data_IF_899067044179
#
_entry.id   IF_899067044179
#
_cell.length_a   1.000
_cell.length_b   1.000
_cell.length_c   1.000
_cell.angle_alpha   90.00
_cell.angle_beta   90.00
_cell.angle_gamma   90.00
#
_symmetry.space_group_name_H-M   'P 1'
#
loop_
_entity.id
_entity.type
_entity.pdbx_description
1 polymer ?
#
# COMPACT_ATOMS: atom_id res chain seq x y z
N UNK A 1 -8.91 10.23 -7.83
CA UNK A 1 -8.72 8.19 -7.92
C UNK A 1 -9.19 7.89 -6.80
N UNK A 2 -9.85 6.76 -6.83
CA UNK A 2 -10.66 6.23 -5.79
C UNK A 2 -10.06 5.07 -5.54
N UNK A 3 -9.89 4.14 -4.18
CA UNK A 3 -9.68 3.21 -3.67
C UNK A 3 -10.19 2.03 -4.65
N UNK A 4 -11.80 1.56 -5.17
CA UNK A 4 -11.93 0.77 -5.81
C UNK A 4 -11.15 0.71 -7.58
N UNK A 5 -10.72 2.04 -7.85
CA UNK A 5 -10.10 2.44 -9.18
C UNK A 5 -8.77 1.90 -8.60
N UNK A 6 -7.85 2.36 -7.93
CA UNK A 6 -6.71 1.85 -7.52
C UNK A 6 -6.74 0.23 -7.72
N UNK A 7 -7.12 -0.37 -6.35
CA UNK A 7 -7.23 -1.80 -6.09
C UNK A 7 -7.52 -2.74 -7.94
N UNK A 8 -8.50 -1.81 -8.87
CA UNK A 8 -8.59 -2.74 -10.22
C UNK A 8 -7.48 -2.86 -10.73
N UNK A 9 -6.65 -1.17 -11.03
CA UNK A 9 -5.86 -1.22 -11.57
C UNK A 9 -4.67 -1.82 -11.63
N UNK A 10 -4.31 -1.97 -9.95
CA UNK A 10 -3.39 -2.75 -9.72
C UNK A 10 -2.91 -4.28 -9.50
N UNK A 11 -4.32 -4.93 -9.20
CA UNK A 11 -4.93 -5.92 -9.73
C UNK A 11 -4.51 -6.61 -11.10
N UNK A 12 -4.90 -5.69 -11.69
CA UNK A 12 -4.89 -6.00 -13.49
C UNK A 12 -3.28 -6.44 -13.68
N UNK A 13 -2.32 -4.87 -13.68
CA UNK A 13 -0.87 -4.77 -13.80
C UNK A 13 -0.22 -6.02 -13.26
N UNK A 14 -0.86 -6.29 -11.91
CA UNK A 14 0.53 -7.11 -11.19
C UNK A 14 -0.09 -8.72 -11.14
N UNK A 15 -1.27 -9.14 -11.92
CA UNK A 15 -1.95 -10.21 -12.13
C UNK A 15 -0.22 -11.17 -12.47
N UNK A 16 0.04 -11.24 -13.05
CA UNK A 16 1.55 -11.88 -13.75
C UNK A 16 2.68 -11.76 -12.80
N UNK A 17 2.87 -10.99 -12.10
CA UNK A 17 3.49 -9.98 -11.13
C UNK A 17 4.21 -11.49 -10.38
N UNK A 18 5.42 -12.01 -9.85
CA UNK A 18 5.93 -12.41 -8.61
C UNK A 18 5.65 -11.81 -7.34
N UNK A 19 5.13 -9.95 -7.27
CA UNK A 19 5.11 -9.35 -6.40
C UNK A 19 3.30 -9.51 -6.35
N UNK A 20 2.84 -9.77 -4.80
CA UNK A 20 1.60 -10.07 -3.94
C UNK A 20 1.23 -8.91 -4.01
N UNK A 21 -0.10 -8.38 -4.41
CA UNK A 21 -0.96 -7.31 -4.61
C UNK A 21 -1.79 -7.45 -3.00
N UNK A 22 -1.59 -6.74 -2.14
CA UNK A 22 -1.88 -6.95 -0.64
C UNK A 22 -3.59 -6.40 -0.41
N UNK A 23 -3.40 -5.57 -1.54
CA UNK A 23 -4.85 -4.30 -1.57
C UNK A 23 -4.79 -3.09 -1.09
N UNK A 24 -5.34 -2.22 -0.84
CA UNK A 24 -5.74 -0.42 -0.60
C UNK A 24 -5.74 -0.54 0.68
N UNK A 25 -5.40 -0.05 1.50
CA UNK A 25 -6.14 0.53 3.00
C UNK A 25 -6.22 1.74 3.80
N UNK A 26 -6.78 1.80 4.70
CA UNK A 26 -6.51 3.47 5.47
C UNK A 26 -5.38 2.80 6.35
N UNK A 27 -5.03 4.14 6.83
CA UNK A 27 -4.19 4.20 7.79
C UNK A 27 -4.02 2.66 8.84
N UNK A 28 -4.99 2.85 9.31
CA UNK A 28 -5.76 2.63 11.03
C UNK A 28 -5.30 0.94 10.59
N UNK A 29 -5.54 0.53 9.05
CA UNK A 29 -5.81 -0.50 8.81
C UNK A 29 -5.13 -1.47 7.70
N UNK A 30 -4.07 -0.93 7.96
CA UNK A 30 -2.73 -1.77 7.26
C UNK A 30 -2.25 -3.20 7.30
N UNK A 31 -1.52 -4.07 6.78
CA UNK A 31 -1.71 -5.28 6.65
C UNK A 31 -0.55 -5.58 7.70
N UNK A 32 -1.10 -6.74 8.41
CA UNK A 32 0.02 -6.98 10.00
C UNK A 32 1.20 -7.82 9.16
N UNK A 33 2.38 -7.51 10.15
CA UNK A 33 3.84 -8.34 10.05
C UNK A 33 3.27 -9.65 9.53
N UNK A 34 2.41 -10.69 10.61
CA UNK A 34 2.57 -11.81 9.29
C UNK A 34 1.67 -11.95 8.15
N UNK A 35 1.16 -10.68 7.76
CA UNK A 35 0.75 -10.89 6.27
C UNK A 35 1.69 -10.62 5.66
N UNK A 36 2.89 -9.56 5.90
CA UNK A 36 3.96 -9.11 4.85
C UNK A 36 5.11 -10.08 4.98
N UNK A 37 5.24 -11.20 5.81
CA UNK A 37 6.27 -11.83 6.01
C UNK A 37 5.54 -13.41 4.68
N UNK A 38 3.87 -13.39 5.20
CA UNK A 38 3.84 -14.55 4.23
C UNK A 38 3.72 -13.89 2.92
N UNK A 39 3.47 -12.96 2.66
CA UNK A 39 3.27 -12.65 1.00
C UNK A 39 4.71 -12.36 0.66
N UNK A 40 5.97 -12.21 1.19
CA UNK A 40 6.59 -10.82 0.87
C UNK A 40 7.15 -11.84 -0.89
N UNK A 41 7.74 -11.39 -2.15
CA UNK A 41 7.57 -9.92 -2.13
C UNK A 41 5.93 -9.62 -2.26
N UNK A 42 5.66 -8.18 -1.45
CA UNK A 42 4.44 -7.68 -1.54
C UNK A 42 4.45 -6.12 -2.08
N UNK A 43 2.63 -5.72 -1.93
CA UNK A 43 3.25 -4.23 -2.25
C UNK A 43 1.32 -4.15 -1.89
N UNK A 44 1.34 -2.89 -1.05
CA UNK A 44 -0.18 -2.08 -0.73
C UNK A 44 0.33 -1.16 -1.24
N UNK A 45 -1.46 -0.11 -1.10
CA UNK A 45 -1.45 1.10 -1.02
C UNK A 45 -2.12 1.89 0.16
N UNK A 46 -1.72 2.37 1.07
CA UNK A 46 -2.49 3.34 1.89
C UNK A 46 -3.19 4.82 1.70
N UNK A 47 -4.00 4.76 1.87
CA UNK A 47 -4.79 5.88 2.30
C UNK A 47 -4.06 6.65 3.62
N UNK A 48 -3.82 7.86 3.32
CA UNK A 48 -3.13 8.35 4.99
C UNK A 48 -4.52 8.72 5.83
N UNK A 49 -5.60 9.03 5.15
CA UNK A 49 -6.96 9.14 6.07
C UNK A 49 -7.59 7.79 6.82
N UNK A 50 -8.00 7.84 8.48
CA UNK A 50 -8.53 6.44 8.66
C UNK A 50 -9.59 6.00 7.91
N UNK A 51 -10.06 5.22 8.45
CA UNK A 51 -11.28 4.28 8.27
C UNK A 51 -12.50 5.11 7.90
N UNK A 52 -13.72 5.36 7.49
CA UNK A 52 -14.05 6.20 7.34
C UNK A 52 -14.34 7.72 6.93
N UNK A 53 -12.52 8.33 6.49
CA UNK A 53 -12.55 9.71 6.43
C UNK A 53 -12.64 9.33 4.73
N UNK A 54 -12.81 10.35 3.76
CA UNK A 54 -13.11 10.81 2.51
C UNK A 54 -11.94 10.19 1.84
N UNK A 55 -10.50 10.11 2.41
CA UNK A 55 -9.86 9.55 1.68
C UNK A 55 -9.47 10.38 0.62
N UNK A 56 -8.32 11.13 1.55
CA UNK A 56 -7.66 12.47 0.76
C UNK A 56 -6.15 12.26 -0.07
N UNK A 57 -5.35 11.06 0.50
CA UNK A 57 -3.99 11.37 -0.31
C UNK A 57 -3.62 9.60 -0.47
N UNK A 58 -2.78 9.28 -1.08
CA UNK A 58 -2.69 7.90 -1.21
C UNK A 58 -0.99 7.64 -1.41
N UNK A 59 -0.63 6.53 -0.69
CA UNK A 59 1.02 6.51 -0.72
C UNK A 59 1.40 4.82 -0.85
N UNK A 60 2.47 4.44 -1.68
CA UNK A 60 2.07 3.00 -1.99
C UNK A 60 3.10 2.40 -0.56
N UNK A 61 3.42 1.40 -0.68
CA UNK A 61 4.59 0.44 0.14
C UNK A 61 4.83 -0.98 -0.30
N UNK A 62 6.17 -1.06 -0.35
CA UNK A 62 6.63 -2.11 -1.28
C UNK A 62 7.44 -2.93 -0.47
N UNK A 63 7.48 -4.53 -0.02
CA UNK A 63 8.31 -5.41 0.65
C UNK A 63 9.23 -6.01 -0.33
N UNK A 64 10.43 -5.67 -0.90
CA UNK A 64 10.96 -6.81 -1.62
C UNK A 64 11.34 -7.81 -0.86
N UNK A 65 11.50 -8.27 0.61
CA UNK A 65 11.58 -9.04 1.45
C UNK A 65 10.58 -8.76 2.96
N UNK A 66 10.50 -9.33 3.88
CA UNK A 66 10.03 -9.08 5.07
C UNK A 66 9.95 -8.50 5.95
N UNK A 67 11.76 -8.08 5.63
CA UNK A 67 13.03 -7.12 6.48
C UNK A 67 12.95 -5.59 6.05
N UNK A 68 12.53 -5.56 4.37
CA UNK A 68 13.03 -4.29 3.89
C UNK A 68 11.79 -3.98 3.39
N UNK A 69 11.51 -2.46 3.54
CA UNK A 69 10.37 -1.80 2.85
C UNK A 69 10.92 -0.11 2.69
N UNK A 70 10.43 -0.27 1.36
CA UNK A 70 10.39 1.09 0.18
C UNK A 70 8.61 1.60 0.16
N UNK A 71 9.28 3.11 0.33
CA UNK A 71 7.97 3.76 0.78
C UNK A 71 8.10 4.60 -0.74
N UNK A 72 6.60 5.17 -1.31
CA UNK A 72 6.70 5.79 -2.03
C UNK A 72 5.33 6.88 -1.71
N UNK A 73 5.63 8.53 -1.89
CA UNK A 73 4.94 9.30 -2.52
C UNK A 73 4.54 10.14 -3.62
N UNK A 74 4.50 10.37 -4.34
CA UNK A 74 4.05 11.22 -5.13
C UNK A 74 4.45 12.69 -4.91
N UNK A 75 4.09 13.26 -4.35
CA UNK A 75 4.36 14.24 -3.65
C UNK A 75 5.62 14.78 -2.78
N UNK A 76 6.55 13.91 -3.23
CA UNK A 76 7.90 13.70 -2.20
C UNK A 76 8.31 13.97 -1.23
N UNK A 77 6.39 14.02 -0.28
CA UNK A 77 6.92 13.91 1.51
C UNK A 77 7.36 12.79 2.35
N UNK A 78 7.97 13.12 3.25
CA UNK A 78 8.95 11.91 3.37
C UNK A 78 7.77 11.40 4.74
N UNK A 79 8.10 9.82 4.81
CA UNK A 79 7.19 9.31 5.84
C UNK A 79 7.19 10.39 7.62
N UNK A 80 7.68 11.24 7.41
CA UNK A 80 7.96 11.51 8.71
C UNK A 80 7.08 12.63 8.78
N UNK A 81 6.92 13.00 7.57
CA UNK A 81 5.79 14.52 7.41
C UNK A 81 4.36 13.90 7.60
N UNK A 82 3.62 12.86 7.34
CA UNK A 82 2.97 12.10 7.46
C UNK A 82 1.99 11.43 8.31
N UNK A 83 2.31 11.96 9.68
CA UNK A 83 2.25 11.34 11.33
C UNK A 83 2.71 10.05 11.61
#
# INVERSE_FOLDING_TARGET
MNTTQIHRVLNHLLENSRVHFLGVFASDKIPSLTAIKAYSPCCYVANTDETGQGGSHWVAFFHPNPRKLEFFDSFAKLPKELG
#
